data_IF_825795435422
#
_entry.id   IF_825795435422
#
_cell.length_a   1.000
_cell.length_b   1.000
_cell.length_c   1.000
_cell.angle_alpha   90.00
_cell.angle_beta   90.00
_cell.angle_gamma   90.00
#
_symmetry.space_group_name_H-M   'P 1'
#
loop_
_entity.id
_entity.type
_entity.pdbx_description
1 polymer ?
#
# COMPACT_ATOMS: atom_id res chain seq x y z
N UNK A 1 -38.63 -15.29 -24.63
CA UNK A 1 -39.27 -15.03 -23.45
C UNK A 1 -37.23 -14.98 -22.66
N UNK A 2 -37.56 -14.79 -21.74
CA UNK A 2 -35.98 -14.81 -21.07
C UNK A 2 -36.38 -15.92 -20.06
N UNK A 3 -35.31 -16.85 -20.47
CA UNK A 3 -35.18 -18.10 -19.90
C UNK A 3 -35.51 -17.96 -18.54
N UNK A 4 -35.87 -18.90 -17.55
CA UNK A 4 -36.30 -18.98 -15.79
C UNK A 4 -34.31 -19.21 -15.88
N UNK A 5 -34.08 -18.46 -14.91
CA UNK A 5 -32.67 -18.56 -14.57
C UNK A 5 -32.49 -19.82 -13.43
N UNK A 6 -31.09 -20.63 -13.91
CA UNK A 6 -30.91 -21.65 -13.40
C UNK A 6 -31.14 -22.36 -11.53
N UNK A 7 -31.70 -22.28 -11.00
CA UNK A 7 -31.58 -22.31 -9.49
C UNK A 7 -30.06 -22.96 -9.18
N UNK A 8 -29.42 -21.65 -8.33
CA UNK A 8 -28.29 -21.94 -7.49
C UNK A 8 -28.09 -21.96 -5.78
N UNK A 9 -29.64 -21.59 -5.57
CA UNK A 9 -29.71 -21.69 -3.80
C UNK A 9 -28.73 -22.91 -3.11
N UNK A 10 -27.92 -22.68 -2.59
CA UNK A 10 -27.32 -23.84 -1.95
C UNK A 10 -25.60 -23.77 -2.15
N UNK A 11 -25.46 -23.06 -3.42
CA UNK A 11 -24.06 -23.08 -4.01
C UNK A 11 -23.34 -21.82 -3.28
N UNK A 12 -21.79 -22.40 -3.21
CA UNK A 12 -20.83 -22.13 -2.76
C UNK A 12 -20.02 -21.35 -3.52
N UNK A 13 -19.65 -20.25 -3.68
CA UNK A 13 -18.74 -19.32 -4.35
C UNK A 13 -17.80 -18.59 -3.51
N UNK A 14 -16.18 -18.75 -3.06
CA UNK A 14 -15.39 -18.91 -2.28
C UNK A 14 -16.01 -18.57 -0.47
N UNK A 15 -16.11 -17.52 0.18
CA UNK A 15 -16.90 -17.43 1.20
C UNK A 15 -18.09 -17.22 1.05
N UNK A 16 -19.08 -16.98 -0.08
CA UNK A 16 -20.38 -16.71 -0.32
C UNK A 16 -21.55 -18.20 -0.46
N UNK A 17 -22.15 -18.26 0.53
CA UNK A 17 -23.54 -19.33 -0.03
C UNK A 17 -24.50 -18.75 -0.52
N UNK A 18 -25.06 -18.90 -1.88
CA UNK A 18 -26.10 -18.53 -2.06
C UNK A 18 -27.46 -18.69 -1.32
N UNK A 19 -28.41 -18.34 -0.98
CA UNK A 19 -29.63 -18.64 -0.22
C UNK A 19 -30.77 -17.91 -0.60
N UNK A 20 -30.94 -17.12 -1.01
CA UNK A 20 -31.97 -16.47 -2.43
C UNK A 20 -32.33 -16.26 -3.15
N UNK A 21 -32.93 -16.60 -4.36
CA UNK A 21 -33.38 -15.72 -5.51
C UNK A 21 -33.54 -14.51 -5.36
N UNK A 22 -32.86 -12.97 -6.42
CA UNK A 22 -33.63 -11.56 -6.33
C UNK A 22 -34.33 -11.78 -7.31
N UNK A 23 -35.23 -10.50 -7.18
CA UNK A 23 -36.40 -10.08 -8.32
C UNK A 23 -35.57 -9.06 -9.34
N UNK A 24 -34.16 -8.69 -8.70
CA UNK A 24 -32.77 -8.06 -9.88
C UNK A 24 -32.97 -8.64 -10.74
N UNK A 25 -32.51 -7.97 -11.99
CA UNK A 25 -32.04 -8.31 -12.72
C UNK A 25 -31.04 -7.72 -13.41
N UNK A 26 -29.76 -7.72 -14.73
CA UNK A 26 -29.09 -6.85 -14.57
C UNK A 26 -29.29 -6.99 -16.06
N UNK A 27 -28.50 -5.54 -17.01
CA UNK A 27 -29.25 -5.20 -18.07
C UNK A 27 -29.60 -6.12 -19.29
N UNK A 28 -28.46 -7.14 -18.96
CA UNK A 28 -27.99 -8.50 -20.00
C UNK A 28 -29.10 -9.52 -19.84
N UNK A 29 -29.90 -9.28 -18.51
CA UNK A 29 -31.04 -10.41 -18.23
C UNK A 29 -30.37 -11.07 -17.26
N UNK A 30 -29.77 -11.68 -16.55
CA UNK A 30 -29.01 -11.96 -15.57
C UNK A 30 -29.51 -11.98 -14.36
N UNK A 31 -29.44 -13.11 -13.57
CA UNK A 31 -30.53 -12.50 -12.16
C UNK A 31 -29.40 -12.75 -11.00
N UNK A 32 -29.75 -11.78 -9.84
CA UNK A 32 -29.48 -11.31 -9.02
C UNK A 32 -29.77 -12.69 -7.81
N UNK A 33 -28.81 -12.62 -7.00
CA UNK A 33 -28.79 -13.76 -6.10
C UNK A 33 -28.53 -13.30 -4.69
N UNK A 34 -29.20 -13.41 -3.43
CA UNK A 34 -28.78 -13.33 -2.51
C UNK A 34 -27.66 -14.12 -1.68
N UNK A 35 -26.18 -13.85 -1.72
CA UNK A 35 -25.63 -15.08 -0.59
C UNK A 35 -25.28 -14.02 0.37
N UNK A 36 -25.25 -15.43 1.31
CA UNK A 36 -24.35 -15.37 2.99
C UNK A 36 -23.20 -15.63 3.21
N UNK A 37 -22.03 -14.85 3.32
CA UNK A 37 -20.84 -14.75 3.77
C UNK A 37 -20.70 -15.29 4.64
N UNK A 38 -19.43 -16.10 5.11
CA UNK A 38 -19.09 -16.69 6.24
C UNK A 38 -18.85 -16.07 7.05
N UNK A 39 -18.71 -14.74 7.16
CA UNK A 39 -18.96 -14.08 8.16
C UNK A 39 -19.97 -13.30 8.99
N UNK A 40 -21.47 -14.18 7.82
CA UNK A 40 -22.71 -13.37 8.61
C UNK A 40 -23.31 -12.50 7.75
N UNK A 41 -22.35 -11.62 7.16
CA UNK A 41 -22.91 -10.49 6.24
C UNK A 41 -23.66 -11.29 4.68
N UNK A 42 -25.05 -10.34 4.43
CA UNK A 42 -25.66 -11.48 2.89
C UNK A 42 -24.91 -9.81 2.16
N UNK A 43 -24.92 -9.99 0.60
CA UNK A 43 -24.58 -9.76 -0.25
C UNK A 43 -25.75 -9.80 -1.15
N UNK A 44 -25.91 -9.41 -2.48
CA UNK A 44 -26.39 -9.14 -3.15
C UNK A 44 -25.81 -9.50 -4.59
N UNK A 45 -25.55 -10.84 -5.31
CA UNK A 45 -24.53 -11.10 -6.64
C UNK A 45 -25.08 -10.81 -7.73
N UNK A 46 -24.76 -10.85 -8.88
CA UNK A 46 -25.45 -10.73 -10.30
C UNK A 46 -24.79 -12.11 -10.57
N UNK A 47 -25.51 -13.52 -10.96
CA UNK A 47 -24.96 -14.67 -11.90
C UNK A 47 -24.14 -14.83 -12.07
N UNK A 48 -23.58 -13.79 -13.25
CA UNK A 48 -22.74 -14.02 -13.87
C UNK A 48 -21.11 -13.63 -13.65
N UNK A 49 -21.23 -12.62 -12.03
CA UNK A 49 -20.11 -12.87 -11.01
C UNK A 49 -19.31 -13.94 -9.90
N UNK A 50 -20.91 -14.93 -10.02
CA UNK A 50 -20.69 -16.15 -8.98
C UNK A 50 -20.07 -17.26 -10.41
N UNK A 51 -18.88 -17.42 -10.33
CA UNK A 51 -18.09 -18.05 -10.70
C UNK A 51 -16.96 -18.80 -10.00
N UNK A 52 -16.81 -20.71 -9.99
CA UNK A 52 -15.33 -20.74 -9.89
C UNK A 52 -14.15 -20.80 -10.23
N UNK A 53 -14.51 -20.55 -11.81
CA UNK A 53 -13.33 -20.35 -13.03
C UNK A 53 -12.58 -18.83 -12.74
N UNK A 54 -11.76 -19.03 -12.04
CA UNK A 54 -10.70 -17.76 -11.63
C UNK A 54 -9.72 -17.63 -13.31
N UNK A 55 -9.79 -18.65 -13.95
CA UNK A 55 -8.97 -18.30 -15.08
C UNK A 55 -10.02 -17.39 -16.35
N UNK A 56 -11.22 -16.79 -15.78
CA UNK A 56 -11.85 -16.12 -16.38
C UNK A 56 -11.41 -14.60 -16.53
N UNK A 57 -11.28 -13.63 -17.25
CA UNK A 57 -11.06 -12.14 -17.09
C UNK A 57 -12.03 -11.45 -16.70
N UNK A 58 -13.42 -11.84 -16.47
CA UNK A 58 -13.80 -10.93 -15.62
C UNK A 58 -14.10 -11.48 -14.10
N UNK A 59 -14.43 -9.91 -13.16
CA UNK A 59 -14.25 -9.86 -11.67
C UNK A 59 -15.00 -10.88 -11.03
N UNK A 60 -14.69 -11.91 -10.58
CA UNK A 60 -15.75 -12.53 -9.82
C UNK A 60 -16.00 -12.27 -8.07
N UNK A 61 -17.30 -12.44 -7.59
CA UNK A 61 -17.71 -11.91 -6.47
C UNK A 61 -17.35 -12.97 -5.59
N UNK A 62 -17.07 -13.19 -4.48
CA UNK A 62 -16.42 -14.58 -3.20
C UNK A 62 -16.47 -14.06 -2.27
N UNK A 63 -17.20 -12.87 -1.49
CA UNK A 63 -16.86 -12.78 -0.38
C UNK A 63 -17.81 -11.45 -0.33
N UNK A 64 -18.41 -11.39 0.86
CA UNK A 64 -19.48 -9.43 1.13
C UNK A 64 -18.50 -8.50 1.23
N UNK A 65 -19.05 -7.13 1.10
CA UNK A 65 -18.31 -6.30 0.94
C UNK A 65 -17.24 -5.88 2.09
N UNK A 66 -17.24 -6.02 3.17
CA UNK A 66 -16.75 -5.77 3.99
C UNK A 66 -15.95 -6.77 4.26
N UNK A 67 -15.81 -7.72 3.81
CA UNK A 67 -14.98 -8.87 3.97
C UNK A 67 -13.86 -9.04 2.55
N UNK A 68 -14.25 -8.46 1.36
CA UNK A 68 -13.59 -7.94 0.29
C UNK A 68 -12.55 -6.43 0.40
N UNK A 69 -12.84 -5.93 1.29
CA UNK A 69 -12.66 -4.91 1.38
C UNK A 69 -11.39 -5.15 2.38
N UNK A 70 -11.96 -5.50 3.41
CA UNK A 70 -10.80 -6.29 4.51
C UNK A 70 -9.60 -6.25 4.28
N UNK A 71 -10.11 -7.54 2.88
CA UNK A 71 -8.45 -8.77 2.82
C UNK A 71 -7.67 -7.62 1.57
N UNK A 72 -8.11 -6.20 0.82
CA UNK A 72 -7.87 -5.61 -0.05
C UNK A 72 -7.05 -4.43 0.63
N UNK A 73 -7.54 -4.46 1.70
CA UNK A 73 -6.56 -3.28 3.10
C UNK A 73 -5.33 -4.54 3.42
N UNK A 74 -5.68 -5.48 3.96
CA UNK A 74 -4.78 -5.97 4.13
C UNK A 74 -3.66 -6.72 3.29
N UNK A 75 -3.95 -6.95 1.78
CA UNK A 75 -2.89 -6.91 0.67
C UNK A 75 -1.82 -5.45 0.82
N UNK A 76 -2.66 -4.46 0.91
CA UNK A 76 -1.78 -2.98 0.50
C UNK A 76 -0.93 -3.05 1.70
N UNK A 77 -1.41 -3.19 3.01
CA UNK A 77 -0.93 -3.26 4.01
C UNK A 77 0.82 -4.10 3.94
N UNK A 78 0.70 -5.88 3.55
CA UNK A 78 1.62 -6.67 3.62
C UNK A 78 2.71 -5.87 2.59
N UNK A 79 2.27 -5.01 0.78
CA UNK A 79 2.74 -5.14 0.09
C UNK A 79 3.61 -3.47 0.95
N UNK A 80 3.06 -2.92 1.22
CA UNK A 80 4.23 -1.49 1.85
C UNK A 80 5.12 -1.84 2.82
N UNK A 81 4.48 -3.29 3.44
CA UNK A 81 5.67 -3.39 4.47
C UNK A 81 6.56 -4.21 3.90
N UNK A 82 6.59 -4.79 2.92
CA UNK A 82 8.21 -5.48 1.97
C UNK A 82 8.58 -4.35 1.14
N UNK A 83 7.82 -3.21 0.72
CA UNK A 83 8.89 -2.43 0.37
C UNK A 83 9.42 -1.09 1.62
N UNK A 84 8.76 -1.65 2.60
CA UNK A 84 9.25 -0.41 3.55
C UNK A 84 10.27 -0.99 3.86
N UNK A 85 10.58 -2.85 3.98
CA UNK A 85 11.80 -3.63 4.15
C UNK A 85 13.08 -3.20 3.76
N UNK A 86 12.41 -3.24 2.34
CA UNK A 86 13.63 -2.56 0.96
C UNK A 86 14.03 -1.03 0.73
N UNK A 87 12.94 -0.20 0.94
CA UNK A 87 13.74 0.98 1.58
C UNK A 87 14.71 1.23 2.52
N UNK A 88 14.45 0.54 3.78
CA UNK A 88 15.25 0.86 5.11
C UNK A 88 16.38 -0.23 4.60
N UNK A 89 16.64 -1.32 3.92
CA UNK A 89 17.91 -1.91 3.75
C UNK A 89 18.60 -1.12 2.89
N UNK A 90 18.05 0.08 1.69
CA UNK A 90 18.69 0.36 0.75
C UNK A 90 18.98 1.72 1.24
N UNK A 91 18.59 2.52 2.01
CA UNK A 91 19.13 3.74 3.33
C UNK A 91 19.75 3.28 4.07
N UNK A 92 20.06 2.44 4.83
CA UNK A 92 21.18 1.80 5.37
C UNK A 92 22.63 1.44 4.73
N UNK A 93 22.53 0.98 3.55
CA UNK A 93 23.19 0.69 2.52
C UNK A 93 24.41 2.25 1.82
N UNK A 94 23.13 3.08 1.51
CA UNK A 94 23.39 4.65 1.21
C UNK A 94 24.09 5.52 2.39
N UNK A 95 23.58 5.27 3.41
CA UNK A 95 24.43 6.03 4.62
C UNK A 95 25.58 5.18 4.80
N UNK A 96 25.58 3.96 5.03
CA UNK A 96 26.99 3.25 4.98
C UNK A 96 28.18 4.22 4.13
N UNK A 97 28.15 4.49 2.89
CA UNK A 97 28.63 5.09 1.88
C UNK A 97 29.32 6.71 2.52
N UNK A 98 28.21 7.19 3.47
CA UNK A 98 28.80 8.70 3.41
C UNK A 98 28.89 8.46 4.99
N UNK A 99 29.26 7.83 5.45
CA UNK A 99 30.08 7.79 6.75
C UNK A 99 31.29 8.98 6.58
N UNK A 100 31.52 9.89 7.75
CA UNK A 100 32.19 11.20 7.64
C UNK A 100 32.30 12.07 6.49
N UNK A 101 31.14 11.56 5.68
CA UNK A 101 30.97 12.82 4.76
C UNK A 101 29.62 13.66 4.90
N UNK A 102 29.23 13.08 5.68
CA UNK A 102 28.10 13.61 6.36
C UNK A 102 28.02 13.93 7.92
N UNK A 103 27.10 14.77 8.56
CA UNK A 103 27.42 14.84 9.96
C UNK A 103 26.40 13.96 10.26
N UNK A 104 26.75 13.25 11.67
CA UNK A 104 26.43 12.04 12.35
C UNK A 104 25.40 11.97 12.50
N UNK A 105 24.51 13.57 13.34
CA UNK A 105 23.56 13.84 13.46
C UNK A 105 22.35 13.53 12.43
N UNK A 106 22.70 13.46 11.15
CA UNK A 106 21.83 13.07 9.66
C UNK A 106 21.74 11.18 9.95
N UNK A 107 22.64 10.64 10.23
CA UNK A 107 23.14 9.18 10.29
C UNK A 107 22.05 8.56 11.10
N UNK A 108 22.03 9.06 12.75
CA UNK A 108 20.96 8.50 13.30
C UNK A 108 19.16 9.50 13.93
N UNK A 109 19.21 9.67 12.14
CA UNK A 109 18.21 9.85 12.23
C UNK A 109 17.29 8.84 11.80
N UNK A 110 16.23 8.95 11.21
CA UNK A 110 14.96 7.19 10.93
C UNK A 110 15.25 7.55 9.11
N UNK A 111 15.27 6.01 8.49
CA UNK A 111 16.14 5.18 7.57
C UNK A 111 15.03 6.24 6.50
N UNK A 112 13.71 6.03 6.60
CA UNK A 112 12.94 6.47 6.03
C UNK A 112 11.29 7.30 6.01
N UNK A 113 10.68 8.07 5.43
CA UNK A 113 9.52 8.53 5.98
C UNK A 113 8.49 7.44 6.84
N UNK A 114 8.43 6.34 6.78
CA UNK A 114 7.74 5.09 7.59
C UNK A 114 8.08 5.24 8.92
N UNK A 115 9.52 5.13 8.72
CA UNK A 115 10.51 4.32 9.78
C UNK A 115 10.49 5.91 11.16
N UNK A 116 10.32 6.90 10.41
CA UNK A 116 9.76 8.16 10.95
C UNK A 116 8.72 8.25 11.93
N UNK A 117 7.39 7.56 11.05
CA UNK A 117 6.37 8.16 11.99
C UNK A 117 6.20 7.07 13.17
N UNK A 118 6.69 6.26 12.83
CA UNK A 118 6.65 4.52 13.49
C UNK A 118 7.57 5.68 15.37
N UNK A 119 8.49 6.55 14.93
CA UNK A 119 9.57 6.95 16.05
C UNK A 119 8.64 8.42 16.58
N UNK A 120 7.63 8.60 16.38
CA UNK A 120 7.06 9.85 16.22
C UNK A 120 7.98 11.53 16.01
N UNK A 121 8.72 10.59 15.00
CA UNK A 121 9.83 12.08 14.33
C UNK A 121 9.27 11.90 12.95
N UNK A 122 9.50 13.94 12.55
CA UNK A 122 9.23 14.45 11.25
C UNK A 122 10.14 14.48 10.44
N UNK A 123 11.57 14.23 11.07
CA UNK A 123 12.88 14.76 10.12
C UNK A 123 13.10 12.71 9.84
N UNK A 124 14.04 12.39 8.69
CA UNK A 124 14.35 11.16 8.24
C UNK A 124 14.98 11.45 7.32
N UNK A 125 16.58 10.63 7.25
CA UNK A 125 17.38 10.77 5.85
C UNK A 125 17.62 9.39 5.35
N UNK A 126 17.31 9.29 3.96
CA UNK A 126 17.57 8.33 3.39
C UNK A 126 19.01 8.09 2.75
N UNK A 127 19.80 8.89 2.78
CA UNK A 127 21.40 8.55 2.11
C UNK A 127 21.29 9.30 0.52
N UNK A 128 19.76 9.11 -0.41
CA UNK A 128 19.77 9.36 -1.77
C UNK A 128 19.46 10.81 -1.60
N UNK A 129 19.67 11.70 -2.62
CA UNK A 129 20.01 12.94 -3.26
C UNK A 129 18.28 12.95 -3.69
N UNK A 130 17.92 14.22 -3.50
CA UNK A 130 16.48 14.85 -3.85
C UNK A 130 16.21 14.92 -5.66
N UNK A 131 15.61 14.91 -5.87
CA UNK A 131 14.94 15.91 -7.23
C UNK A 131 15.71 16.60 -8.10
N UNK A 132 15.98 17.63 -6.90
CA UNK A 132 17.00 18.80 -7.47
C UNK A 132 18.48 18.75 -6.77
N UNK A 133 18.22 17.10 -6.56
CA UNK A 133 20.32 16.48 -6.37
C UNK A 133 20.58 17.22 -4.90
N UNK A 134 20.07 17.81 -4.41
CA UNK A 134 20.35 17.55 -2.39
C UNK A 134 20.49 16.82 -1.75
N UNK A 135 21.72 16.87 -0.91
CA UNK A 135 21.69 16.00 -0.18
C UNK A 135 21.67 15.62 1.33
N UNK A 136 20.61 16.06 2.04
CA UNK A 136 19.70 16.66 3.27
C UNK A 136 18.69 15.76 3.95
N UNK A 137 18.67 15.76 4.88
CA UNK A 137 17.52 15.56 5.80
C UNK A 137 16.13 15.65 5.25
N UNK A 138 15.14 14.67 5.04
CA UNK A 138 13.80 14.95 4.86
C UNK A 138 12.44 14.60 5.81
N UNK A 139 11.69 15.86 5.09
CA UNK A 139 10.35 15.57 6.35
C UNK A 139 9.27 14.51 5.77
N UNK A 140 8.24 13.83 6.70
CA UNK A 140 7.96 13.67 6.45
C UNK A 140 6.06 13.61 5.52
N UNK A 141 6.13 14.93 5.28
CA UNK A 141 5.06 15.71 3.95
C UNK A 141 5.63 16.96 3.92
N UNK A 142 7.01 16.76 3.64
CA UNK A 142 7.42 18.02 2.38
C UNK A 142 9.54 17.56 1.93
N UNK A 143 9.36 18.37 1.16
CA UNK A 143 10.98 18.09 0.22
C UNK A 143 11.84 18.35 1.32
N UNK A 144 13.32 17.82 1.21
CA UNK A 144 14.41 18.19 1.91
C UNK A 144 15.16 19.13 2.26
N UNK A 145 15.31 19.81 3.66
CA UNK A 145 15.39 20.72 4.39
C UNK A 145 16.41 21.49 3.41
N UNK A 146 17.38 20.79 2.88
CA UNK A 146 18.21 22.02 1.64
C UNK A 146 17.17 22.56 0.64
N UNK A 147 16.08 22.01 0.14
CA UNK A 147 15.07 22.82 -1.08
C UNK A 147 14.30 24.00 0.10
N UNK A 148 14.00 23.97 1.28
CA UNK A 148 13.69 24.84 1.94
C UNK A 148 14.53 25.55 2.59
N UNK A 149 15.80 25.43 2.60
CA UNK A 149 16.69 26.64 3.22
C UNK A 149 16.96 26.45 4.82
N UNK A 150 16.44 25.00 5.27
CA UNK A 150 16.81 24.73 6.70
C UNK A 150 18.14 24.64 7.34
N UNK A 151 18.85 24.24 6.20
CA UNK A 151 20.34 23.17 6.34
C UNK A 151 20.91 23.56 4.72
N UNK A 152 22.04 23.54 4.50
CA UNK A 152 23.19 23.23 3.32
C UNK A 152 22.42 21.62 3.56
N UNK A 153 23.23 21.45 1.70
CA UNK A 153 23.35 20.13 1.28
C UNK A 153 24.46 19.63 1.49
N UNK A 154 24.54 17.83 1.60
CA UNK A 154 25.84 17.77 1.93
C UNK A 154 27.02 17.52 0.79
N UNK A 155 27.87 18.27 0.90
CA UNK A 155 28.78 18.07 -0.91
C UNK A 155 29.07 19.59 -1.40
N UNK A 156 28.17 20.23 -0.72
CA UNK A 156 28.38 21.99 -1.03
C UNK A 156 29.17 22.70 0.02
N UNK A 157 29.50 22.06 0.91
CA UNK A 157 30.65 22.59 1.88
C UNK A 157 31.76 22.41 1.19
N UNK A 158 32.50 24.05 1.49
CA UNK A 158 34.12 24.43 1.19
C UNK A 158 34.58 23.59 1.97
N UNK A 159 35.83 22.44 1.29
CA UNK A 159 36.70 21.80 2.39
C UNK A 159 36.68 22.66 3.70
N UNK A 160 36.74 21.93 4.94
CA UNK A 160 36.54 22.52 6.42
C UNK A 160 38.38 22.67 6.24
N UNK A 161 38.92 23.18 6.21
CA UNK A 161 40.62 23.04 6.80
C UNK A 161 41.19 22.71 7.81
N UNK A 162 41.91 22.29 7.87
CA UNK A 162 42.00 21.45 9.74
C UNK A 162 42.68 22.84 10.37
N UNK A 163 42.08 22.85 11.03
CA UNK A 163 42.72 24.03 12.47
C UNK A 163 43.67 23.36 12.89
N UNK A 164 44.68 23.72 12.76
CA UNK A 164 46.09 23.80 13.51
C UNK A 164 45.70 24.24 14.28
N UNK A 165 46.40 23.81 15.81
CA UNK A 165 46.83 23.66 17.17
C UNK A 165 47.68 23.75 17.03
#
# INVERSE_FOLDING_TARGET
>A
MPSSPRNRIGEVYGQLTVVRASERRTKAGNAYWWCQCTCGNEREVPGDKLSLNTARRKPIVDACETCARERQVEGVCIKNDREEKTRRAQAQREREQLKGLVPDRWLMLPLTDAHARELGQTLFFRGTRCLLGHLAPYRINGGCQACSGQTPSAGDLPPTKPTAS
#
